data_IF_120314766832
#
_entry.id   IF_120314766832
#
_cell.length_a   1.000
_cell.length_b   1.000
_cell.length_c   1.000
_cell.angle_alpha   90.00
_cell.angle_beta   90.00
_cell.angle_gamma   90.00
#
_symmetry.space_group_name_H-M   'P 1'
#
loop_
_entity.id
_entity.type
_entity.pdbx_description
1 polymer ?
#
# COMPACT_ATOMS: atom_id res chain seq x y z
N UNK A 1 -15.63 -48.39 9.57
CA UNK A 1 -15.59 -46.59 9.25
C UNK A 1 -15.04 -45.56 9.49
N UNK A 2 -14.75 -44.56 8.34
CA UNK A 2 -14.24 -43.40 8.64
C UNK A 2 -12.66 -43.23 8.30
N UNK A 3 -12.84 -43.66 6.41
CA UNK A 3 -11.21 -43.05 5.75
C UNK A 3 -11.42 -41.28 5.91
N UNK A 4 -10.46 -40.77 6.84
CA UNK A 4 -10.71 -39.42 6.30
C UNK A 4 -9.95 -38.99 5.60
N UNK A 5 -10.64 -38.45 4.01
CA UNK A 5 -9.98 -38.03 3.34
C UNK A 5 -8.96 -36.67 3.91
N UNK A 6 -7.64 -36.85 4.03
CA UNK A 6 -6.38 -36.08 3.84
C UNK A 6 -6.62 -35.40 2.69
N UNK A 7 -7.22 -34.23 2.23
CA UNK A 7 -6.87 -33.58 1.01
C UNK A 7 -5.28 -33.38 0.78
N UNK A 8 -4.82 -33.86 -0.39
CA UNK A 8 -3.54 -33.98 -0.80
C UNK A 8 -2.77 -32.62 -1.05
N UNK A 9 -2.68 -31.62 0.11
CA UNK A 9 -2.05 -30.66 0.23
C UNK A 9 -1.07 -30.75 -0.69
N UNK A 10 -1.55 -29.84 -2.09
CA UNK A 10 -0.93 -29.97 -3.20
C UNK A 10 0.64 -29.23 -2.88
N UNK A 11 1.61 -30.08 -2.56
CA UNK A 11 2.84 -29.22 -2.16
C UNK A 11 3.51 -28.29 -2.73
N UNK A 12 3.12 -28.60 -4.45
CA UNK A 12 3.94 -28.26 -5.57
C UNK A 12 2.99 -26.26 -5.78
N UNK A 13 2.14 -26.67 -5.14
CA UNK A 13 1.21 -24.89 -4.91
C UNK A 13 1.42 -24.32 -3.46
N UNK A 14 1.47 -24.87 -2.11
CA UNK A 14 2.35 -24.37 -1.02
C UNK A 14 3.69 -24.05 -0.98
N UNK A 15 4.68 -24.85 -2.19
CA UNK A 15 6.12 -24.40 -2.40
C UNK A 15 6.09 -22.82 -3.44
N UNK A 16 5.23 -22.89 -4.55
CA UNK A 16 4.83 -21.73 -5.34
C UNK A 16 4.66 -20.54 -3.72
N UNK A 17 3.85 -20.51 -3.54
CA UNK A 17 3.24 -19.86 -2.31
C UNK A 17 4.47 -19.22 -1.74
N UNK A 18 5.49 -19.89 -0.98
CA UNK A 18 6.52 -19.51 -0.30
C UNK A 18 7.63 -18.83 -1.40
N UNK A 19 7.60 -19.35 -2.34
CA UNK A 19 8.55 -18.35 -3.80
C UNK A 19 7.57 -17.44 -3.77
N UNK A 20 6.54 -16.95 -4.06
CA UNK A 20 5.92 -15.74 -4.41
C UNK A 20 6.19 -14.27 -3.11
N UNK A 21 5.96 -15.49 -1.95
CA UNK A 21 6.03 -14.27 -0.81
C UNK A 21 7.43 -13.92 -1.03
N UNK A 22 8.32 -15.00 -1.12
CA UNK A 22 9.86 -14.62 -0.82
C UNK A 22 10.25 -13.22 -1.90
N UNK A 23 9.58 -13.47 -2.92
CA UNK A 23 9.24 -12.48 -4.06
C UNK A 23 9.27 -11.48 -4.01
N UNK A 24 8.20 -11.46 -3.39
CA UNK A 24 7.49 -9.91 -3.20
C UNK A 24 7.76 -8.86 -2.00
N UNK A 25 9.09 -10.10 -0.97
CA UNK A 25 9.63 -9.24 0.31
C UNK A 25 11.01 -8.82 -0.76
N UNK A 26 11.74 -9.44 -1.53
CA UNK A 26 13.07 -9.14 -2.25
C UNK A 26 12.26 -7.70 -2.85
N UNK A 27 11.36 -7.93 -3.63
CA UNK A 27 11.09 -6.73 -4.52
C UNK A 27 10.69 -5.63 -3.84
N UNK A 28 9.67 -5.79 -2.58
CA UNK A 28 9.34 -4.56 -1.10
C UNK A 28 11.12 -4.22 -0.86
N UNK A 29 11.85 -4.94 -0.54
CA UNK A 29 13.02 -4.33 0.14
C UNK A 29 13.85 -3.59 -1.11
N UNK A 30 13.84 -3.92 -2.54
CA UNK A 30 14.42 -2.85 -3.32
C UNK A 30 14.03 -1.49 -3.66
N UNK A 31 12.82 -1.79 -3.33
CA UNK A 31 12.30 -0.56 -3.86
C UNK A 31 12.06 0.77 -2.74
N UNK A 32 11.73 -0.23 -1.58
CA UNK A 32 11.48 0.86 -0.46
C UNK A 32 13.09 1.43 0.23
N UNK A 33 14.47 0.60 -0.37
CA UNK A 33 15.34 0.89 0.11
C UNK A 33 15.87 2.26 -0.15
N UNK A 34 15.00 2.87 -0.98
CA UNK A 34 15.70 4.63 -1.69
C UNK A 34 14.57 5.58 -1.12
N UNK A 35 13.65 4.97 -0.23
CA UNK A 35 12.46 6.02 -0.16
C UNK A 35 12.86 7.05 1.15
N UNK A 36 13.90 6.60 2.02
CA UNK A 36 14.18 7.66 2.56
C UNK A 36 13.58 7.94 4.36
N UNK A 37 13.28 9.04 4.81
CA UNK A 37 12.50 9.19 6.08
C UNK A 37 11.10 9.01 5.27
N UNK A 38 10.24 8.39 6.66
CA UNK A 38 8.50 8.46 5.44
C UNK A 38 7.92 8.32 6.66
N UNK A 39 6.50 9.22 5.89
CA UNK A 39 5.06 8.86 7.05
C UNK A 39 4.32 7.81 6.34
N UNK A 40 3.96 7.34 7.00
CA UNK A 40 2.48 6.43 5.95
C UNK A 40 0.99 6.59 6.82
N UNK A 41 0.20 7.32 5.82
CA UNK A 41 -0.74 7.92 6.05
C UNK A 41 -1.88 7.05 5.73
N UNK A 42 -2.94 7.04 6.80
CA UNK A 42 -4.12 5.49 6.30
C UNK A 42 -5.07 6.29 6.83
N UNK A 43 -6.39 5.77 5.93
CA UNK A 43 -7.83 6.25 5.77
C UNK A 43 -9.01 5.67 5.33
N UNK A 44 -9.68 6.14 5.23
CA UNK A 44 -11.23 5.55 4.39
C UNK A 44 -10.71 5.65 3.02
N UNK A 45 -11.48 4.26 2.37
CA UNK A 45 -10.65 4.34 0.77
C UNK A 45 -12.50 4.58 0.14
N UNK A 46 -13.27 5.39 0.97
CA UNK A 46 -14.80 5.66 0.29
C UNK A 46 -15.13 6.93 0.62
N UNK A 47 -13.86 8.01 1.22
CA UNK A 47 -14.15 9.13 1.52
C UNK A 47 -14.01 10.17 -0.14
N UNK A 48 -14.88 10.94 -0.04
CA UNK A 48 -15.20 11.56 -1.84
C UNK A 48 -14.52 12.93 -1.43
N UNK A 49 -14.01 13.17 -2.63
CA UNK A 49 -12.52 14.45 -2.81
C UNK A 49 -13.46 15.83 -2.63
N UNK A 50 -14.89 16.10 -2.25
CA UNK A 50 -15.30 17.17 -1.98
C UNK A 50 -15.36 17.40 -0.27
N UNK A 51 -15.34 16.01 0.84
CA UNK A 51 -15.01 15.76 1.69
C UNK A 51 -14.01 16.50 2.63
N UNK A 52 -14.08 17.59 3.75
CA UNK A 52 -12.86 18.13 4.37
C UNK A 52 -11.95 17.54 4.51
N UNK A 53 -12.57 16.20 5.15
CA UNK A 53 -11.05 15.21 5.51
C UNK A 53 -9.97 14.68 3.85
N UNK A 54 -10.81 14.72 3.19
CA UNK A 54 -10.11 14.53 1.63
C UNK A 54 -8.61 15.74 2.00
N UNK A 55 -9.88 16.95 2.04
CA UNK A 55 -9.04 18.44 1.80
C UNK A 55 -7.87 17.91 2.68
N UNK A 56 -8.04 18.03 3.92
CA UNK A 56 -6.94 17.61 4.97
C UNK A 56 -6.02 16.38 4.86
N UNK A 57 -6.09 15.80 4.35
CA UNK A 57 -5.25 14.31 4.11
C UNK A 57 -4.07 15.07 2.77
N UNK A 58 -5.05 15.55 1.82
CA UNK A 58 -4.17 16.41 0.81
C UNK A 58 -2.81 17.50 0.90
N UNK A 59 -3.54 18.13 2.08
CA UNK A 59 -2.74 19.19 2.26
C UNK A 59 -1.95 18.56 3.36
N UNK A 60 -2.05 17.90 4.08
CA UNK A 60 -1.20 17.05 5.60
C UNK A 60 0.00 16.41 4.34
N UNK A 61 -0.34 16.21 3.93
CA UNK A 61 0.94 14.94 2.26
C UNK A 61 2.12 16.22 2.16
N UNK A 62 0.78 17.52 1.21
CA UNK A 62 2.12 18.45 0.82
C UNK A 62 2.90 18.95 1.88
N UNK A 63 2.57 18.77 3.54
CA UNK A 63 3.41 19.64 4.25
C UNK A 63 4.29 18.89 5.18
N UNK A 64 4.30 17.32 4.61
CA UNK A 64 5.15 16.16 5.22
C UNK A 64 5.77 16.18 4.08
N UNK A 65 5.85 16.17 2.88
CA UNK A 65 6.83 16.33 1.34
C UNK A 65 7.67 17.12 2.00
N UNK A 66 7.48 18.37 1.54
CA UNK A 66 7.95 19.58 1.97
C UNK A 66 9.18 19.89 3.29
N UNK A 67 8.96 18.94 4.07
CA UNK A 67 9.85 18.65 5.40
C UNK A 67 10.81 17.29 4.87
N UNK A 68 10.91 17.34 3.56
CA UNK A 68 12.02 16.08 3.44
C UNK A 68 11.61 14.68 3.61
N UNK A 69 10.46 14.38 3.83
CA UNK A 69 9.69 13.10 4.42
C UNK A 69 8.85 12.42 3.31
N UNK A 70 9.28 10.91 2.74
CA UNK A 70 8.39 10.20 1.64
C UNK A 70 6.94 10.03 2.33
N UNK A 71 5.68 10.12 1.50
CA UNK A 71 4.62 9.79 1.88
C UNK A 71 3.50 8.13 1.35
N UNK A 72 3.79 7.79 2.53
CA UNK A 72 3.24 6.09 1.83
C UNK A 72 1.90 5.82 2.39
N UNK A 73 1.29 5.15 1.52
CA UNK A 73 -0.18 4.78 1.27
C UNK A 73 -0.26 3.23 1.01
N UNK A 74 -1.34 2.76 1.31
CA UNK A 74 -1.79 1.96 0.67
C UNK A 74 -2.62 2.03 -1.04
N UNK A 75 -2.36 2.87 -1.29
CA UNK A 75 -2.54 3.55 -2.64
C UNK A 75 -3.97 3.47 -3.79
N UNK A 76 -4.90 2.92 -2.47
CA UNK A 76 -6.26 3.09 -2.80
C UNK A 76 -6.70 4.61 -3.06
N UNK A 77 -8.69 4.16 -3.37
CA UNK A 77 -8.80 5.31 -3.34
C UNK A 77 -9.13 6.23 -2.11
N UNK A 78 -9.93 7.56 -2.03
CA UNK A 78 -9.94 8.19 -0.55
C UNK A 78 -9.00 8.73 -0.48
N UNK A 79 -8.89 8.71 0.97
CA UNK A 79 -7.74 8.97 1.97
C UNK A 79 -6.26 9.25 1.55
N UNK A 80 -6.38 7.80 1.21
CA UNK A 80 -4.95 7.52 0.17
C UNK A 80 -4.68 8.08 -0.95
N UNK A 81 -5.60 8.35 -1.74
CA UNK A 81 -5.80 8.94 -3.01
C UNK A 81 -5.23 10.31 -2.68
N UNK A 82 -5.86 10.88 -1.28
CA UNK A 82 -6.00 12.25 -1.63
C UNK A 82 -4.56 12.86 -0.54
N UNK A 83 -3.60 11.89 0.00
CA UNK A 83 -2.38 11.88 0.31
C UNK A 83 -1.38 11.78 -0.66
N UNK A 84 -1.37 10.38 -1.39
CA UNK A 84 -0.63 10.72 -2.68
C UNK A 84 -0.36 11.33 -3.91
N UNK A 85 -1.69 12.24 -3.90
CA UNK A 85 -1.91 13.38 -4.83
C UNK A 85 -1.04 14.44 -3.91
N UNK A 86 -1.62 14.58 -2.91
CA UNK A 86 -0.63 16.01 -1.63
C UNK A 86 0.55 15.80 -2.04
N UNK A 87 1.25 14.57 -2.12
CA UNK A 87 2.66 14.54 -1.92
C UNK A 87 2.88 14.32 -3.37
N UNK A 88 2.12 13.93 -4.51
CA UNK A 88 3.07 14.01 -6.10
C UNK A 88 3.15 15.64 -6.21
N UNK A 89 1.87 16.33 -6.43
CA UNK A 89 1.75 17.40 -6.16
C UNK A 89 2.56 18.41 -6.21
N UNK A 90 2.95 18.19 -5.13
CA UNK A 90 4.00 19.36 -3.69
C UNK A 90 6.22 18.94 -4.71
N UNK A 91 5.59 17.48 -5.31
CA UNK A 91 6.93 17.31 -6.04
C UNK A 91 7.79 16.41 -4.75
N UNK A 92 6.90 15.72 -4.22
CA UNK A 92 7.89 15.01 -3.22
C UNK A 92 7.68 13.42 -3.81
N UNK A 93 7.97 12.57 -2.59
CA UNK A 93 8.06 10.73 -2.75
C UNK A 93 7.09 11.15 -2.35
N UNK A 94 6.38 9.92 -3.30
CA UNK A 94 4.85 9.21 -3.41
C UNK A 94 4.88 7.84 -3.57
N UNK A 95 4.69 6.94 -2.42
CA UNK A 95 4.31 5.57 -2.80
C UNK A 95 3.29 4.87 -2.51
N UNK A 96 2.70 4.05 -3.21
CA UNK A 96 1.16 3.44 -3.20
C UNK A 96 1.87 1.87 -2.50
N UNK A 97 1.66 0.93 -1.55
CA UNK A 97 1.75 -0.11 -1.24
C UNK A 97 0.40 -0.82 -1.62
N UNK A 98 -0.27 -1.29 -3.15
CA UNK A 98 -1.46 -1.59 -3.24
C UNK A 98 -1.53 -3.33 -2.60
N UNK A 99 -2.78 -3.48 -2.54
CA UNK A 99 -3.12 -5.09 -2.47
C UNK A 99 -3.66 -5.26 -3.81
N UNK A 100 -4.01 -6.56 -4.31
CA UNK A 100 -4.98 -7.15 -5.10
C UNK A 100 -6.34 -7.31 -4.67
N UNK A 101 -7.31 -6.55 -4.55
CA UNK A 101 -8.88 -7.06 -4.37
C UNK A 101 -9.54 -7.58 -5.38
N UNK A 102 -10.19 -8.40 -5.03
CA UNK A 102 -11.31 -9.11 -6.23
C UNK A 102 -12.62 -8.30 -6.55
N UNK A 103 -12.34 -6.97 -5.71
CA UNK A 103 -13.37 -5.65 -6.34
C UNK A 103 -13.08 -4.67 -5.49
N UNK A 104 -12.66 -3.28 -6.27
CA UNK A 104 -12.29 -2.40 -6.28
C UNK A 104 -13.66 -1.64 -5.03
#
# INVERSE_FOLDING_TARGET
MAHGEYKELNVAKETWRIFRIISEFVEGFEMMSTVGPAVSIFGSARTPPDSPYYKQAYELARMIVQRDLAVITGGGPGIMEAANKGAFDAGGTSVGLNISLPQE
#
